data_IF_452924359777
#
_entry.id   IF_452924359777
#
_cell.length_a   1.000
_cell.length_b   1.000
_cell.length_c   1.000
_cell.angle_alpha   90.00
_cell.angle_beta   90.00
_cell.angle_gamma   90.00
#
_symmetry.space_group_name_H-M   'P 1'
#
loop_
_entity.id
_entity.type
_entity.pdbx_description
1 polymer ?
#
# COMPACT_ATOMS: atom_id res chain seq x y z
N UNK A 1 6.51 -15.35 -5.97
CA UNK A 1 5.46 -15.45 -5.54
C UNK A 1 5.60 -14.66 -4.07
N UNK A 2 4.84 -13.17 -4.34
CA UNK A 2 4.85 -12.75 -2.89
C UNK A 2 4.25 -11.19 -2.78
N UNK A 3 3.99 -10.74 -4.42
CA UNK A 3 2.74 -9.48 -4.64
C UNK A 3 1.96 -9.71 -3.79
N UNK A 4 0.99 -10.70 -3.61
CA UNK A 4 -0.41 -10.89 -2.93
C UNK A 4 0.01 -10.75 -1.80
N UNK A 5 0.88 -11.00 -0.58
CA UNK A 5 1.49 -10.42 0.53
C UNK A 5 1.61 -8.88 0.62
N UNK A 6 2.45 -8.41 0.03
CA UNK A 6 2.31 -6.91 0.36
C UNK A 6 1.54 -6.51 0.18
N UNK A 7 0.28 -6.54 -1.11
CA UNK A 7 -0.99 -5.98 -1.18
C UNK A 7 -1.84 -5.80 -0.14
N UNK A 8 -2.03 -7.10 0.51
CA UNK A 8 -2.93 -7.79 1.18
C UNK A 8 -2.98 -6.61 2.37
N UNK A 9 -1.26 -7.29 2.73
CA UNK A 9 -1.00 -6.42 4.39
C UNK A 9 -0.74 -5.34 4.34
N UNK A 10 -0.69 -4.18 3.21
CA UNK A 10 -0.81 -2.60 3.00
C UNK A 10 -2.61 -2.53 3.23
N UNK A 11 -2.96 -3.25 2.68
CA UNK A 11 -4.65 -3.02 2.45
C UNK A 11 -5.23 -3.05 3.63
N UNK A 12 -5.14 -4.11 4.32
CA UNK A 12 -5.50 -4.31 5.83
C UNK A 12 -4.94 -3.58 6.82
N UNK A 13 -3.73 -3.15 6.72
CA UNK A 13 -3.08 -1.64 7.24
C UNK A 13 -3.56 -0.61 7.33
N UNK A 14 -3.99 -0.27 6.09
CA UNK A 14 -5.12 0.95 5.79
C UNK A 14 -6.55 1.04 6.12
N UNK A 15 -6.81 -0.25 6.60
CA UNK A 15 -8.41 -0.46 6.74
C UNK A 15 -8.23 -0.09 8.15
N UNK A 16 -7.67 -0.66 9.39
CA UNK A 16 -7.09 -0.25 10.44
C UNK A 16 -7.07 1.14 10.80
N UNK A 17 -6.09 1.73 10.01
CA UNK A 17 -6.12 3.29 9.46
C UNK A 17 -7.35 3.91 9.40
N UNK A 18 -8.84 3.18 9.41
CA UNK A 18 -9.49 4.20 8.83
C UNK A 18 -9.81 4.57 7.18
N UNK A 19 -8.70 3.88 6.85
CA UNK A 19 -9.17 3.74 4.81
C UNK A 19 -7.86 4.48 4.34
N UNK A 20 -7.20 5.09 5.90
CA UNK A 20 -6.01 6.22 4.60
C UNK A 20 -4.88 6.25 5.70
N UNK A 21 -3.68 6.63 5.12
CA UNK A 21 -2.74 6.82 6.68
C UNK A 21 -1.55 7.10 5.51
N UNK A 22 -0.58 7.94 6.60
CA UNK A 22 1.06 8.21 5.79
C UNK A 22 1.47 6.93 5.69
N UNK A 23 2.63 7.01 5.05
CA UNK A 23 3.65 5.56 5.06
C UNK A 23 4.17 5.15 6.11
N UNK A 24 4.71 6.49 7.26
CA UNK A 24 5.36 6.33 8.20
C UNK A 24 3.55 5.22 9.08
N UNK A 25 2.88 5.96 8.67
CA UNK A 25 1.42 4.76 9.85
C UNK A 25 1.47 3.75 9.63
N UNK A 26 1.59 3.52 7.77
CA UNK A 26 1.08 1.65 7.76
C UNK A 26 2.46 1.19 7.86
N UNK A 27 3.54 2.05 7.53
CA UNK A 27 5.10 1.02 8.29
C UNK A 27 5.06 0.41 10.03
N UNK A 28 4.25 1.69 10.56
CA UNK A 28 4.56 0.96 11.72
C UNK A 28 2.80 -0.07 12.45
N UNK A 29 2.00 0.24 11.47
CA UNK A 29 0.55 -1.06 11.75
C UNK A 29 1.48 -2.22 10.85
N UNK A 30 2.08 -2.27 9.66
CA UNK A 30 2.46 -3.67 9.52
C UNK A 30 3.64 -4.47 10.21
N UNK A 31 4.86 -3.78 10.72
CA UNK A 31 5.73 -4.12 12.17
C UNK A 31 4.85 -4.64 12.79
N UNK A 32 3.56 -3.76 12.97
CA UNK A 32 3.21 -4.20 14.54
C UNK A 32 2.04 -5.68 14.59
N UNK A 33 1.78 -5.70 13.31
CA UNK A 33 0.94 -6.73 13.16
C UNK A 33 1.50 -8.14 12.81
N UNK A 34 3.04 -7.79 12.80
CA UNK A 34 3.96 -9.33 12.49
C UNK A 34 3.73 -10.47 11.54
N UNK A 35 2.57 -9.98 10.87
CA UNK A 35 2.62 -11.01 9.44
C UNK A 35 3.68 -11.24 8.53
N UNK A 36 4.57 -10.38 8.63
CA UNK A 36 5.49 -10.84 8.13
C UNK A 36 6.26 -10.50 8.75
N UNK A 37 7.59 -11.69 8.12
CA UNK A 37 8.74 -11.95 9.14
C UNK A 37 9.90 -10.50 8.38
N UNK A 38 10.04 -9.30 8.97
CA UNK A 38 10.45 -8.71 8.28
C UNK A 38 12.21 -8.87 8.16
N UNK A 39 12.24 -9.11 9.29
CA UNK A 39 13.45 -9.81 9.83
C UNK A 39 14.67 -10.44 8.28
N UNK A 40 13.82 -10.68 7.25
CA UNK A 40 14.31 -11.58 6.05
C UNK A 40 14.31 -10.42 4.99
N UNK A 41 14.55 -9.47 5.42
CA UNK A 41 14.32 -8.15 4.11
C UNK A 41 15.17 -6.91 4.72
N UNK A 42 16.13 -6.58 3.86
CA UNK A 42 17.25 -5.59 4.12
C UNK A 42 16.35 -4.18 3.94
N UNK A 43 15.32 -4.36 2.63
CA UNK A 43 14.58 -2.84 3.01
C UNK A 43 13.08 -3.26 2.50
N UNK A 44 12.06 -3.76 3.66
CA UNK A 44 11.05 -4.31 3.64
C UNK A 44 10.30 -2.59 3.42
N UNK A 45 10.34 -1.17 3.74
CA UNK A 45 9.92 -0.14 3.45
C UNK A 45 9.85 0.01 1.97
N UNK A 46 10.77 -0.20 1.16
CA UNK A 46 10.92 -0.15 -0.30
C UNK A 46 10.00 -1.17 -0.65
N UNK A 47 10.07 -2.09 -0.07
CA UNK A 47 8.67 -2.82 -0.68
C UNK A 47 7.36 -2.77 -0.98
N UNK A 48 7.37 -2.01 0.35
CA UNK A 48 5.46 -1.01 0.93
C UNK A 48 5.54 -0.05 -0.44
N UNK A 49 6.44 0.97 -0.22
CA UNK A 49 6.30 1.86 -1.52
C UNK A 49 5.99 1.69 -2.90
N UNK A 50 6.88 0.15 -3.44
CA UNK A 50 6.50 -0.08 -4.38
C UNK A 50 5.47 -1.14 -4.56
N UNK A 51 5.16 -1.90 -4.12
CA UNK A 51 3.46 -2.11 -4.10
C UNK A 51 2.31 -1.17 -4.14
N UNK A 52 2.51 -0.14 -3.48
CA UNK A 52 1.65 1.19 -3.49
C UNK A 52 1.35 1.77 -4.95
N UNK A 53 3.02 1.35 -5.36
CA UNK A 53 2.96 2.28 -6.95
C UNK A 53 2.70 1.31 -7.81
N UNK A 54 2.91 -0.01 -7.68
CA UNK A 54 2.34 -0.75 -8.91
C UNK A 54 0.75 -1.13 -8.55
N UNK A 55 0.02 -0.62 -8.29
CA UNK A 55 -1.37 -0.68 -7.58
C UNK A 55 -1.75 0.40 -7.45
N UNK A 56 -1.62 1.71 -8.41
CA UNK A 56 -2.02 3.10 -8.01
C UNK A 56 -2.42 3.87 -9.51
N UNK A 57 -3.09 4.01 -10.26
CA UNK A 57 -3.25 4.84 -11.29
C UNK A 57 -3.01 5.98 -11.16
N UNK A 58 -2.45 6.79 -10.04
CA UNK A 58 -2.16 8.01 -9.53
C UNK A 58 -0.06 7.74 -10.09
N UNK A 59 -0.39 6.77 -10.11
CA UNK A 59 1.59 6.34 -9.95
C UNK A 59 2.16 5.87 -11.63
N UNK A 60 2.84 6.81 -12.24
CA UNK A 60 3.32 6.68 -14.01
C UNK A 60 3.65 5.27 -14.16
N UNK A 61 4.38 4.27 -12.88
CA UNK A 61 4.41 2.79 -12.93
C UNK A 61 3.46 1.52 -13.08
N UNK A 62 2.20 2.37 -13.13
CA UNK A 62 1.21 1.66 -12.91
C UNK A 62 0.86 1.27 -14.48
N UNK A 63 0.41 0.07 -14.79
CA UNK A 63 0.61 -0.65 -16.02
C UNK A 63 -0.51 -1.96 -15.90
N UNK A 64 -1.69 -1.18 -15.52
CA UNK A 64 -3.17 -1.81 -15.34
C UNK A 64 -4.10 -0.68 -16.16
N UNK A 65 -5.18 -0.59 -16.03
CA UNK A 65 -6.68 0.09 -16.48
C UNK A 65 -6.86 0.90 -14.92
N UNK A 66 -7.07 2.18 -15.30
CA UNK A 66 -7.58 3.15 -14.24
C UNK A 66 -8.88 2.53 -13.41
N UNK A 67 -8.85 2.35 -12.26
CA UNK A 67 -10.49 1.41 -11.98
C UNK A 67 -10.27 0.43 -11.52
N UNK A 68 -9.77 -0.66 -12.72
CA UNK A 68 -10.00 -1.85 -12.28
C UNK A 68 -9.81 -2.40 -10.65
N UNK A 69 -9.37 -3.36 -10.99
CA UNK A 69 -8.81 -4.24 -9.80
C UNK A 69 -7.97 -4.84 -9.00
N UNK A 70 -6.88 -4.08 -9.83
CA UNK A 70 -5.83 -3.87 -9.63
C UNK A 70 -5.02 -2.35 -9.39
N UNK A 71 -5.97 -1.58 -9.58
CA UNK A 71 -6.34 0.35 -9.45
C UNK A 71 -6.98 0.17 -7.58
N UNK A 72 -5.89 -0.47 -6.49
CA UNK A 72 -6.24 -0.72 -5.78
C UNK A 72 -6.21 0.78 -3.67
N UNK A 73 -5.30 1.55 -4.61
CA UNK A 73 -4.68 2.65 -3.75
C UNK A 73 -4.54 4.15 -4.80
N UNK A 74 -4.70 4.94 -3.92
CA UNK A 74 -4.71 6.33 -4.79
C UNK A 74 -4.03 7.42 -3.67
N UNK A 75 -3.19 8.42 -3.74
CA UNK A 75 -2.89 9.09 -3.35
C UNK A 75 -3.51 10.28 -3.02
N UNK A 76 -3.55 10.50 -1.52
CA UNK A 76 -4.93 11.68 -1.02
C UNK A 76 -4.49 12.84 -1.37
N UNK A 77 -3.16 13.58 -1.32
CA UNK A 77 -2.76 14.38 -1.48
C UNK A 77 -1.90 14.66 -2.91
N UNK A 78 -2.07 13.72 -3.58
CA UNK A 78 -1.12 14.08 -5.16
C UNK A 78 0.33 13.98 -4.51
N UNK A 79 0.78 13.11 -5.60
CA UNK A 79 2.02 12.28 -5.29
C UNK A 79 2.93 13.23 -5.28
N UNK A 80 4.28 12.51 -3.85
CA UNK A 80 4.95 12.73 -3.20
C UNK A 80 4.66 13.11 -1.52
N UNK A 81 3.52 13.70 -1.22
CA UNK A 81 3.16 14.04 0.17
C UNK A 81 3.13 12.55 0.85
N UNK A 82 3.21 11.84 0.39
CA UNK A 82 3.57 10.24 1.39
C UNK A 82 2.10 9.97 2.00
N UNK A 83 0.99 10.25 1.97
CA UNK A 83 -0.22 9.69 2.21
C UNK A 83 -1.20 9.28 1.16
N UNK A 84 -1.87 7.91 1.63
CA UNK A 84 -2.28 7.09 0.46
C UNK A 84 -3.62 6.46 1.48
N UNK A 85 -4.08 6.29 0.46
CA UNK A 85 -5.92 5.62 0.40
C UNK A 85 -6.05 4.21 -0.32
N UNK A 86 -7.33 3.89 0.15
CA UNK A 86 -7.71 2.28 -0.23
C UNK A 86 -9.22 2.54 -1.25
N UNK A 87 -9.11 2.86 -2.37
CA UNK A 87 -10.29 3.35 -3.42
C UNK A 87 -11.36 2.47 -2.85
N UNK A 88 -11.26 1.69 -2.87
CA UNK A 88 -13.16 0.40 -2.65
C UNK A 88 -13.04 0.41 -0.96
N UNK A 89 -12.70 1.76 -0.05
CA UNK A 89 -12.84 1.06 1.14
C UNK A 89 -14.05 0.68 1.72
N UNK A 90 -15.26 0.75 1.38
CA UNK A 90 -16.44 0.72 1.61
C UNK A 90 -17.57 0.15 0.87
N UNK A 91 -17.06 -0.70 0.23
CA UNK A 91 -17.61 -1.57 -0.55
C UNK A 91 -17.63 -3.27 -0.18
#
# INVERSE_FOLDING_TARGET
MNKIKWVNEIQISLELLGGKGKLSEIYNEIETRSKIDLSAYVDWRSQIRKNIYLHSSDCDIYMGIPGDKKDIFFSVEGKGRGIWGIRNFNK
#
